data_IF_970710367268
#
_entry.id   IF_970710367268
#
_cell.length_a   1.000
_cell.length_b   1.000
_cell.length_c   1.000
_cell.angle_alpha   90.00
_cell.angle_beta   90.00
_cell.angle_gamma   90.00
#
_symmetry.space_group_name_H-M   'P 1'
#
loop_
_entity.id
_entity.type
_entity.pdbx_description
1 polymer ?
#
# COMPACT_ATOMS: atom_id res chain seq x y z
N UNK A 1 57.57 -1.87 -19.85
CA UNK A 1 57.88 -2.40 -18.04
C UNK A 1 56.42 -1.79 -18.01
N UNK A 2 55.96 -2.97 -17.60
CA UNK A 2 53.97 -3.39 -17.24
C UNK A 2 54.10 -4.27 -15.88
N UNK A 3 53.38 -3.67 -14.98
CA UNK A 3 53.04 -4.56 -14.22
C UNK A 3 51.99 -4.60 -13.91
N UNK A 4 51.31 -5.63 -13.51
CA UNK A 4 50.06 -5.90 -13.51
C UNK A 4 49.45 -6.25 -11.81
N UNK A 5 48.36 -5.96 -11.71
CA UNK A 5 47.49 -6.18 -10.76
C UNK A 5 47.92 -7.43 -10.00
N UNK A 6 47.87 -7.72 -8.39
CA UNK A 6 47.60 -8.87 -7.51
C UNK A 6 47.56 -8.50 -6.04
N UNK A 7 46.38 -8.88 -5.54
CA UNK A 7 46.55 -9.08 -3.95
C UNK A 7 44.95 -9.07 -3.69
N UNK A 8 44.16 -10.65 -4.36
CA UNK A 8 43.83 -10.62 -3.19
C UNK A 8 43.38 -12.04 -3.17
N UNK A 9 43.63 -13.00 -1.55
CA UNK A 9 43.79 -14.10 -1.43
C UNK A 9 44.80 -14.69 -0.28
N UNK A 10 44.20 -14.14 1.12
CA UNK A 10 44.25 -15.07 2.01
C UNK A 10 43.53 -14.81 2.87
N UNK A 11 43.00 -15.76 4.17
CA UNK A 11 42.68 -17.38 3.62
C UNK A 11 41.46 -17.49 4.87
N UNK A 12 40.88 -18.11 4.25
CA UNK A 12 39.89 -18.71 5.39
C UNK A 12 40.45 -19.72 6.32
N UNK A 13 39.84 -20.03 8.08
CA UNK A 13 39.87 -20.82 8.44
C UNK A 13 40.50 -20.95 9.73
N UNK A 14 40.21 -20.93 11.30
CA UNK A 14 40.61 -21.41 12.31
C UNK A 14 40.11 -20.21 13.70
N UNK A 15 39.19 -20.64 14.66
CA UNK A 15 38.94 -22.13 15.46
C UNK A 15 37.37 -21.68 16.47
N UNK A 16 36.82 -22.83 16.22
CA UNK A 16 35.82 -22.29 17.65
C UNK A 16 36.16 -22.63 19.07
N UNK A 17 35.48 -21.65 19.64
CA UNK A 17 35.24 -21.79 20.88
C UNK A 17 35.75 -20.67 22.20
N UNK A 18 34.75 -19.84 22.43
CA UNK A 18 34.64 -19.69 23.89
C UNK A 18 32.93 -18.60 24.25
N UNK A 19 31.72 -18.92 24.33
CA UNK A 19 30.74 -18.77 25.28
C UNK A 19 31.24 -18.49 26.67
N UNK A 20 31.70 -17.63 27.19
CA UNK A 20 31.26 -17.27 29.08
C UNK A 20 30.86 -15.80 29.28
N UNK A 21 29.77 -14.97 29.93
CA UNK A 21 29.99 -14.48 30.47
C UNK A 21 30.56 -13.38 30.71
N UNK A 22 30.10 -11.72 30.58
CA UNK A 22 29.79 -10.89 31.45
C UNK A 22 28.69 -9.82 30.86
N UNK A 23 28.42 -9.63 31.91
CA UNK A 23 26.99 -8.48 32.04
C UNK A 23 28.03 -7.64 33.96
N UNK A 24 27.61 -6.70 34.15
CA UNK A 24 27.40 -5.38 33.12
C UNK A 24 27.95 -4.82 33.95
N UNK A 25 28.72 -3.48 32.75
CA UNK A 25 28.94 -2.10 33.32
C UNK A 25 27.89 -0.92 32.52
N UNK A 26 27.62 -0.26 33.68
CA UNK A 26 26.66 0.79 33.29
C UNK A 26 27.32 2.22 33.08
N UNK A 27 26.34 2.50 31.36
CA UNK A 27 26.70 3.85 30.98
C UNK A 27 25.64 4.35 30.65
N UNK A 28 25.64 5.94 30.93
CA UNK A 28 24.20 6.35 31.24
C UNK A 28 23.21 6.95 30.05
N UNK A 29 22.16 6.83 30.51
CA UNK A 29 21.26 8.33 29.71
C UNK A 29 21.60 9.01 29.14
N UNK A 30 21.09 8.80 27.47
CA UNK A 30 20.65 10.18 26.77
C UNK A 30 18.90 10.03 26.75
N UNK A 31 18.77 11.30 27.51
CA UNK A 31 17.19 11.37 27.14
C UNK A 31 15.85 11.16 26.30
N UNK A 32 15.18 10.01 26.56
CA UNK A 32 14.23 10.13 25.98
C UNK A 32 12.98 10.76 26.72
N UNK A 33 12.25 11.63 26.38
CA UNK A 33 10.79 12.80 27.04
C UNK A 33 10.53 11.98 26.93
N UNK A 34 9.62 11.75 28.39
CA UNK A 34 8.59 11.00 28.74
C UNK A 34 7.71 11.76 28.42
N UNK A 35 6.62 11.32 27.84
CA UNK A 35 5.09 12.24 27.49
C UNK A 35 4.55 10.93 28.47
N UNK A 36 4.09 10.74 29.57
CA UNK A 36 3.09 10.23 30.04
C UNK A 36 1.81 10.86 29.51
N UNK A 37 1.20 10.05 28.76
CA UNK A 37 -0.40 10.21 28.00
C UNK A 37 -1.03 9.07 29.42
N UNK A 38 -1.55 9.83 30.42
CA UNK A 38 -2.46 9.18 31.14
C UNK A 38 -3.68 8.86 29.92
N UNK A 39 -3.61 7.94 29.32
CA UNK A 39 -5.01 7.53 28.72
C UNK A 39 -5.90 6.46 30.37
N UNK A 40 -6.79 6.73 30.43
CA UNK A 40 -7.72 6.21 30.93
C UNK A 40 -8.44 5.38 30.25
N UNK A 41 -8.75 3.82 30.34
CA UNK A 41 -9.44 2.91 29.71
C UNK A 41 -10.66 3.26 29.28
N UNK A 42 -10.73 3.97 28.30
CA UNK A 42 -12.38 4.44 27.97
C UNK A 42 -12.74 3.63 26.95
N UNK A 43 -13.31 2.12 27.70
CA UNK A 43 -14.34 1.34 27.55
C UNK A 43 -14.94 1.79 26.16
N UNK A 44 -15.52 2.63 25.27
CA UNK A 44 -16.47 2.70 24.22
C UNK A 44 -15.81 2.57 22.93
N UNK A 45 -15.54 1.61 22.75
CA UNK A 45 -15.02 1.10 21.17
C UNK A 45 -16.25 -0.25 21.13
N UNK A 46 -16.81 0.50 20.71
CA UNK A 46 -18.58 -0.52 19.78
C UNK A 46 -18.14 -1.86 18.78
N UNK A 47 -17.72 -2.82 19.41
CA UNK A 47 -17.82 -3.89 18.67
C UNK A 47 -18.66 -3.81 17.10
N UNK A 48 -18.03 -3.75 15.90
CA UNK A 48 -18.75 -3.88 14.42
C UNK A 48 -18.13 -5.11 14.21
N UNK A 49 -18.87 -6.33 15.61
CA UNK A 49 -19.61 -7.43 14.45
C UNK A 49 -20.88 -7.70 15.22
N UNK A 50 -22.03 -7.50 14.88
CA UNK A 50 -23.12 -7.57 15.37
C UNK A 50 -24.01 -8.98 14.22
N UNK A 51 -23.47 -10.00 15.12
CA UNK A 51 -23.80 -11.66 14.81
C UNK A 51 -25.27 -11.66 15.12
N UNK A 52 -26.33 -10.69 15.24
CA UNK A 52 -27.63 -10.85 15.57
C UNK A 52 -28.59 -10.38 14.10
N UNK A 53 -28.51 -10.40 12.73
CA UNK A 53 -28.76 -10.45 11.97
C UNK A 53 -29.20 -11.62 10.73
N UNK A 54 -28.49 -12.75 11.10
CA UNK A 54 -28.91 -13.79 10.33
C UNK A 54 -29.96 -14.54 10.45
N UNK A 55 -31.39 -14.20 11.54
CA UNK A 55 -32.25 -15.31 11.72
C UNK A 55 -33.41 -14.78 11.50
N UNK A 56 -34.20 -13.88 10.88
CA UNK A 56 -34.90 -13.00 10.51
C UNK A 56 -35.41 -12.44 8.92
N UNK A 57 -35.04 -13.61 7.98
CA UNK A 57 -35.43 -12.68 6.42
C UNK A 57 -35.92 -13.93 5.32
N UNK A 58 -36.52 -14.55 6.78
CA UNK A 58 -37.34 -16.01 5.56
C UNK A 58 -38.81 -15.47 5.47
N UNK A 59 -39.20 -14.44 4.64
CA UNK A 59 -40.35 -14.30 3.71
C UNK A 59 -40.16 -13.12 2.53
N UNK A 60 -40.57 -13.95 1.46
CA UNK A 60 -41.43 -12.88 0.51
C UNK A 60 -40.87 -12.30 -0.46
N UNK A 61 -40.97 -12.95 -1.79
CA UNK A 61 -40.59 -11.95 -3.14
C UNK A 61 -39.59 -12.04 -4.16
N UNK A 62 -39.91 -13.18 -5.19
CA UNK A 62 -38.67 -13.16 -6.21
C UNK A 62 -38.16 -11.68 -6.88
N UNK A 63 -36.98 -11.63 -6.78
CA UNK A 63 -36.03 -11.06 -8.20
C UNK A 63 -34.43 -11.66 -7.65
N UNK A 64 -34.18 -12.43 -9.08
CA UNK A 64 -32.93 -13.29 -8.41
C UNK A 64 -31.79 -12.51 -8.50
N UNK A 65 -30.87 -11.81 -7.23
CA UNK A 65 -29.86 -11.22 -7.67
C UNK A 65 -28.64 -12.31 -7.42
N UNK A 66 -27.97 -11.69 -8.96
CA UNK A 66 -26.56 -12.82 -8.62
C UNK A 66 -25.44 -12.97 -7.15
N UNK A 67 -25.98 -12.82 -6.67
CA UNK A 67 -25.17 -12.57 -5.42
C UNK A 67 -25.69 -13.20 -4.13
N UNK A 68 -25.40 -14.42 -3.76
CA UNK A 68 -25.13 -14.97 -2.74
C UNK A 68 -23.55 -15.96 -3.14
N UNK A 69 -22.73 -15.33 -3.50
CA UNK A 69 -21.36 -16.31 -3.58
C UNK A 69 -20.18 -15.86 -2.16
N UNK A 70 -19.57 -17.13 -1.98
CA UNK A 70 -18.69 -16.65 -1.41
C UNK A 70 -17.64 -15.20 -1.81
N UNK A 71 -17.18 -14.25 -0.56
CA UNK A 71 -16.32 -13.19 -1.09
C UNK A 71 -15.24 -13.18 -1.96
N UNK A 72 -14.58 -14.79 -1.28
CA UNK A 72 -13.71 -15.30 -2.20
C UNK A 72 -13.91 -16.12 -4.01
N UNK A 73 -15.15 -16.13 -3.73
CA UNK A 73 -15.66 -17.27 -5.06
C UNK A 73 -15.88 -16.03 -6.55
N UNK A 74 -15.93 -15.19 -6.01
CA UNK A 74 -16.36 -13.67 -6.60
C UNK A 74 -14.98 -13.42 -7.45
N UNK A 75 -14.11 -13.15 -6.16
CA UNK A 75 -12.76 -12.47 -7.20
C UNK A 75 -12.01 -13.72 -7.80
N UNK A 76 -12.28 -14.74 -7.21
CA UNK A 76 -11.63 -15.87 -8.25
C UNK A 76 -12.53 -15.89 -9.58
N UNK A 77 -13.53 -16.18 -9.99
CA UNK A 77 -14.20 -15.90 -10.99
C UNK A 77 -14.05 -14.46 -12.05
N UNK A 78 -13.98 -13.61 -11.35
CA UNK A 78 -13.94 -12.44 -11.88
C UNK A 78 -11.97 -12.33 -12.43
N UNK A 79 -11.03 -12.72 -12.06
CA UNK A 79 -9.75 -13.17 -12.09
C UNK A 79 -9.57 -13.69 -13.46
N UNK A 80 -10.96 -15.17 -13.39
CA UNK A 80 -10.45 -15.77 -14.90
C UNK A 80 -11.58 -15.06 -15.97
N UNK A 81 -12.11 -14.50 -15.56
CA UNK A 81 -12.61 -13.51 -17.04
C UNK A 81 -11.71 -12.62 -17.68
N UNK A 82 -11.08 -11.77 -16.73
CA UNK A 82 -9.76 -10.46 -16.93
C UNK A 82 -8.65 -11.33 -17.50
N UNK A 83 -8.83 -12.44 -17.85
CA UNK A 83 -7.37 -12.69 -18.56
C UNK A 83 -7.82 -12.70 -20.23
N UNK A 84 -8.93 -12.71 -20.43
CA UNK A 84 -9.69 -12.78 -22.11
C UNK A 84 -9.80 -10.96 -22.24
N UNK A 85 -9.74 -10.35 -23.71
CA UNK A 85 -10.32 -9.29 -24.43
C UNK A 85 -11.91 -8.87 -23.57
N UNK A 86 -12.84 -10.14 -23.78
CA UNK A 86 -13.89 -10.17 -23.98
C UNK A 86 -14.74 -9.90 -22.08
N UNK A 87 -14.25 -11.01 -21.46
CA UNK A 87 -14.35 -10.83 -19.97
C UNK A 87 -13.91 -9.18 -19.44
N UNK A 88 -12.86 -8.72 -19.86
CA UNK A 88 -12.13 -7.06 -19.35
C UNK A 88 -13.35 -6.18 -20.01
N UNK A 89 -13.74 -6.34 -21.22
CA UNK A 89 -14.94 -5.26 -21.67
C UNK A 89 -16.18 -6.20 -20.49
N UNK A 90 -16.69 -6.77 -20.11
CA UNK A 90 -17.76 -7.19 -19.28
C UNK A 90 -17.48 -6.53 -18.41
N UNK A 91 -16.38 -6.82 -17.63
CA UNK A 91 -16.08 -6.38 -16.01
C UNK A 91 -16.28 -4.82 -16.03
N UNK A 92 -15.58 -4.14 -17.04
CA UNK A 92 -16.02 -2.43 -17.28
C UNK A 92 -17.18 -1.98 -17.60
N UNK A 93 -18.33 -3.29 -18.36
CA UNK A 93 -19.36 -2.55 -18.35
C UNK A 93 -20.24 -2.94 -17.10
N UNK A 94 -19.77 -3.56 -16.34
CA UNK A 94 -20.83 -3.59 -15.40
C UNK A 94 -20.03 -2.64 -14.04
N UNK A 95 -19.16 -2.37 -14.08
CA UNK A 95 -18.70 -1.00 -13.11
C UNK A 95 -19.36 0.03 -13.96
N UNK A 96 -19.62 0.50 -15.20
CA UNK A 96 -20.48 1.54 -15.79
C UNK A 96 -21.77 1.67 -15.25
N UNK A 97 -22.69 -0.06 -15.35
CA UNK A 97 -23.78 -0.04 -15.10
C UNK A 97 -23.62 0.21 -13.58
N UNK A 98 -23.25 -0.40 -12.46
CA UNK A 98 -23.10 0.29 -11.28
C UNK A 98 -22.75 1.73 -11.15
N UNK A 99 -22.28 2.40 -12.09
CA UNK A 99 -22.12 4.31 -11.73
C UNK A 99 -23.51 4.79 -12.44
N UNK A 100 -24.00 4.16 -13.18
CA UNK A 100 -25.09 5.17 -14.21
C UNK A 100 -26.44 5.06 -13.43
N UNK A 101 -26.82 3.53 -12.23
CA UNK A 101 -27.85 3.47 -11.53
C UNK A 101 -27.69 4.70 -10.65
N UNK A 102 -27.36 5.90 -10.56
CA UNK A 102 -27.38 7.02 -9.75
C UNK A 102 -27.32 8.32 -10.37
N UNK A 103 -27.98 8.58 -11.43
CA UNK A 103 -28.55 9.59 -11.43
C UNK A 103 -29.87 9.86 -10.80
N UNK A 104 -30.59 9.40 -9.95
CA UNK A 104 -31.79 9.68 -9.39
C UNK A 104 -31.94 9.22 -7.97
N UNK A 105 -30.77 8.33 -7.41
CA UNK A 105 -30.99 7.55 -5.77
C UNK A 105 -30.16 8.11 -4.91
N UNK A 106 -30.72 8.88 -4.14
CA UNK A 106 -30.26 9.75 -2.93
C UNK A 106 -30.40 8.53 -1.86
N UNK A 107 -30.27 7.46 -1.43
CA UNK A 107 -30.12 6.55 -0.56
C UNK A 107 -29.06 4.87 -1.20
N UNK A 108 -28.12 5.34 0.56
CA UNK A 108 -27.20 4.00 0.42
C UNK A 108 -27.86 2.99 0.20
N UNK A 109 -26.93 2.11 -0.84
CA UNK A 109 -27.01 0.95 -1.07
C UNK A 109 -25.93 0.23 -0.76
N UNK A 110 -25.97 -0.36 0.44
CA UNK A 110 -25.07 -1.16 0.95
C UNK A 110 -24.08 -2.66 0.19
N UNK A 111 -25.09 -3.38 -0.79
CA UNK A 111 -24.71 -4.46 -1.89
C UNK A 111 -23.74 -3.30 -3.06
N UNK A 112 -24.31 -1.97 -3.24
CA UNK A 112 -23.68 -1.28 -4.06
C UNK A 112 -22.38 -0.76 -3.66
N UNK A 113 -21.82 -0.61 -2.86
CA UNK A 113 -20.64 -0.32 -1.97
C UNK A 113 -19.87 -1.15 -1.51
N UNK A 114 -20.25 -2.64 -1.30
CA UNK A 114 -19.58 -4.17 -1.31
C UNK A 114 -19.12 -4.28 -2.70
N UNK A 115 -19.72 -4.22 -3.48
CA UNK A 115 -19.39 -4.35 -4.90
C UNK A 115 -18.32 -3.63 -5.38
N UNK A 116 -18.26 -2.09 -4.90
CA UNK A 116 -17.25 -1.37 -5.63
C UNK A 116 -15.55 -1.76 -5.00
N UNK A 117 -16.05 -2.07 -3.29
CA UNK A 117 -15.12 -2.56 -2.98
C UNK A 117 -13.98 -3.97 -3.26
N UNK A 118 -15.01 -4.55 -3.40
CA UNK A 118 -14.59 -5.91 -4.10
C UNK A 118 -13.78 -5.48 -5.76
N UNK A 119 -14.37 -4.80 -6.28
CA UNK A 119 -13.87 -4.18 -7.22
C UNK A 119 -12.69 -3.26 -7.06
N UNK A 120 -12.24 -2.71 -6.14
CA UNK A 120 -11.27 -2.12 -5.56
C UNK A 120 -9.81 -3.09 -5.53
N UNK A 121 -10.44 -4.57 -4.90
CA UNK A 121 -9.68 -5.40 -4.01
C UNK A 121 -8.90 -5.95 -5.46
N UNK A 122 -10.19 -6.42 -6.50
CA UNK A 122 -9.66 -7.15 -7.74
C UNK A 122 -8.45 -6.44 -8.57
N UNK A 123 -8.93 -5.19 -8.87
CA UNK A 123 -7.77 -3.88 -9.44
C UNK A 123 -6.84 -3.81 -8.66
N UNK A 124 -6.74 -3.92 -7.43
CA UNK A 124 -5.10 -3.84 -6.98
C UNK A 124 -4.70 -5.04 -6.97
N UNK A 125 -4.94 -6.28 -6.91
CA UNK A 125 -4.39 -7.42 -7.10
C UNK A 125 -3.72 -7.67 -8.77
N UNK A 126 -4.12 -6.98 -9.46
CA UNK A 126 -4.34 -6.41 -10.78
C UNK A 126 -2.81 -5.70 -11.13
N UNK A 127 -2.73 -5.10 -9.92
CA UNK A 127 -1.79 -3.85 -10.31
C UNK A 127 -2.31 -2.30 -10.94
N UNK A 128 -3.65 -2.53 -11.45
CA UNK A 128 -4.16 -1.24 -11.96
C UNK A 128 -4.85 -0.26 -10.67
N UNK A 129 -3.42 0.16 -9.57
CA UNK A 129 -4.48 1.10 -8.84
C UNK A 129 -5.63 2.02 -9.25
N UNK A 130 -4.73 3.34 -9.95
CA UNK A 130 -5.52 3.86 -10.60
C UNK A 130 -7.13 3.55 -10.34
N UNK A 131 -7.41 2.21 -10.90
CA UNK A 131 -9.30 2.14 -11.44
C UNK A 131 -9.12 1.44 -10.02
N UNK A 132 -8.27 0.61 -9.28
CA UNK A 132 -8.89 0.57 -7.02
C UNK A 132 -8.91 1.19 -6.75
N UNK A 133 -8.69 2.47 -6.41
CA UNK A 133 -8.71 3.85 -5.69
C UNK A 133 -10.18 4.83 -6.07
N UNK A 134 -10.33 4.68 -7.38
CA UNK A 134 -11.37 5.14 -8.40
C UNK A 134 -12.59 4.45 -7.81
N UNK A 135 -13.02 3.05 -7.33
CA UNK A 135 -13.71 2.38 -6.93
C UNK A 135 -13.98 2.41 -5.82
N UNK A 136 -12.52 2.12 -4.98
CA UNK A 136 -12.46 3.09 -3.66
C UNK A 136 -13.52 3.96 -3.17
N UNK A 137 -13.21 5.31 -3.78
CA UNK A 137 -13.68 6.27 -3.71
C UNK A 137 -15.64 6.32 -3.55
N UNK A 138 -15.65 5.59 -4.79
CA UNK A 138 -17.42 5.34 -4.88
C UNK A 138 -17.82 4.74 -3.39
N UNK A 139 -17.21 3.82 -3.16
CA UNK A 139 -17.15 3.10 -2.32
C UNK A 139 -17.85 4.13 -0.76
N UNK A 140 -16.62 5.00 -0.63
CA UNK A 140 -16.59 5.95 0.39
C UNK A 140 -17.66 6.92 0.31
N UNK A 141 -18.21 7.58 -1.52
CA UNK A 141 -19.07 8.19 -1.53
C UNK A 141 -20.66 8.46 -0.81
N UNK A 142 -20.73 6.75 -1.43
CA UNK A 142 -22.27 6.08 -1.16
C UNK A 142 -22.28 6.41 0.20
N UNK A 143 -20.99 5.80 1.32
CA UNK A 143 -21.30 5.84 2.38
C UNK A 143 -21.66 6.78 3.12
N UNK A 144 -21.00 8.70 2.95
CA UNK A 144 -21.14 9.48 3.18
C UNK A 144 -22.69 10.36 2.48
N UNK A 145 -23.56 9.56 1.56
CA UNK A 145 -24.35 10.63 1.19
C UNK A 145 -26.08 10.69 1.83
N UNK A 146 -25.72 10.50 3.42
CA UNK A 146 -26.70 10.49 4.38
C UNK A 146 -26.04 11.91 4.91
N UNK A 147 -25.02 12.72 4.94
CA UNK A 147 -24.85 14.38 5.24
C UNK A 147 -24.74 15.26 3.85
N UNK A 148 -25.08 16.78 4.59
CA UNK A 148 -24.65 17.72 3.28
C UNK A 148 -23.70 18.00 2.67
N UNK A 149 -23.33 17.90 1.40
CA UNK A 149 -22.38 18.24 0.23
C UNK A 149 -22.60 19.72 0.13
N UNK A 150 -21.33 20.57 1.02
CA UNK A 150 -21.31 22.13 0.45
C UNK A 150 -20.69 22.14 -0.65
N UNK A 151 -20.72 23.60 -1.16
CA UNK A 151 -19.73 23.82 -2.29
C UNK A 151 -18.26 23.70 -2.34
N UNK A 152 -17.33 24.10 -3.09
CA UNK A 152 -16.09 23.72 -3.24
C UNK A 152 -15.49 25.03 -3.09
N UNK A 153 -14.53 25.59 -2.30
CA UNK A 153 -13.73 26.75 -2.13
C UNK A 153 -12.24 26.43 -2.75
N UNK A 154 -11.95 27.50 -3.86
CA UNK A 154 -10.44 27.15 -3.38
C UNK A 154 -9.26 27.22 -2.29
N UNK A 155 -8.47 26.35 -2.24
CA UNK A 155 -7.59 25.70 -1.55
C UNK A 155 -6.42 26.86 -0.89
N UNK A 156 -6.79 27.53 0.15
CA UNK A 156 -6.22 28.77 0.54
C UNK A 156 -4.88 28.07 1.79
N UNK A 157 -3.97 29.07 1.35
CA UNK A 157 -2.53 28.43 1.92
C UNK A 157 -2.36 28.23 3.46
N UNK A 158 -3.55 28.54 4.23
CA UNK A 158 -3.16 28.62 6.11
C UNK A 158 -3.21 27.36 6.74
N UNK A 159 -2.12 27.05 7.08
CA UNK A 159 -2.33 25.87 8.39
C UNK A 159 -2.39 24.26 8.59
N UNK A 160 -1.46 23.38 8.83
CA UNK A 160 -2.25 22.35 8.41
C UNK A 160 -2.23 21.62 9.56
N UNK A 161 -3.88 22.19 10.40
CA UNK A 161 -4.07 22.11 11.67
C UNK A 161 -5.59 21.71 11.18
N UNK A 162 -6.41 20.51 11.91
CA UNK A 162 -7.28 20.20 11.96
C UNK A 162 -8.07 19.69 10.25
N UNK A 163 -7.67 18.46 9.88
CA UNK A 163 -9.21 17.72 9.35
C UNK A 163 -9.92 18.28 8.27
N UNK A 164 -9.00 18.91 7.33
CA UNK A 164 -9.65 19.77 6.29
C UNK A 164 -10.03 18.15 5.41
N UNK A 165 -11.34 17.73 4.76
CA UNK A 165 -11.71 17.06 3.71
C UNK A 165 -11.47 16.89 2.83
N UNK A 166 -10.64 16.25 1.99
CA UNK A 166 -10.12 16.25 0.94
C UNK A 166 -11.72 15.96 0.11
N UNK A 167 -11.65 17.70 -0.37
CA UNK A 167 -13.28 17.71 -1.00
C UNK A 167 -13.02 16.92 -2.68
N UNK A 168 -13.05 16.10 -2.98
CA UNK A 168 -13.07 15.11 -4.12
C UNK A 168 -14.27 15.00 -4.73
N UNK A 169 -14.05 15.72 -6.20
CA UNK A 169 -14.85 16.28 -7.37
C UNK A 169 -15.64 14.68 -7.59
N UNK A 170 -16.82 14.27 -7.25
CA UNK A 170 -17.22 12.52 -8.26
C UNK A 170 -17.02 12.17 -9.32
N UNK A 171 -17.22 13.35 -10.07
CA UNK A 171 -16.87 13.69 -11.68
C UNK A 171 -15.77 13.59 -12.31
N UNK A 172 -14.97 14.22 -11.16
CA UNK A 172 -13.66 13.67 -12.16
C UNK A 172 -13.09 12.99 -11.46
N UNK A 173 -13.28 11.73 -10.87
CA UNK A 173 -13.44 10.01 -10.80
C UNK A 173 -13.93 9.60 -11.14
N UNK A 174 -14.98 9.75 -12.16
CA UNK A 174 -15.37 8.79 -13.22
C UNK A 174 -14.81 7.42 -13.63
N UNK A 175 -15.34 6.37 -13.69
CA UNK A 175 -14.79 5.68 -14.50
C UNK A 175 -15.07 6.16 -15.66
N UNK A 176 -14.09 5.59 -17.27
CA UNK A 176 -14.46 6.94 -18.52
C UNK A 176 -14.02 5.81 -19.16
N UNK A 177 -14.35 6.46 -19.98
CA UNK A 177 -13.81 5.34 -21.72
C UNK A 177 -12.02 5.58 -21.81
N UNK A 178 -11.48 6.43 -20.98
CA UNK A 178 -10.08 6.33 -20.75
C UNK A 178 -9.29 5.03 -20.23
N UNK A 179 -10.30 4.96 -18.91
CA UNK A 179 -10.12 3.68 -18.39
C UNK A 179 -10.36 2.36 -19.15
N UNK A 180 -11.30 2.36 -20.28
CA UNK A 180 -11.19 1.34 -21.19
C UNK A 180 -9.86 0.67 -21.82
N UNK A 181 -9.33 2.29 -22.47
CA UNK A 181 -8.14 1.62 -23.59
C UNK A 181 -7.05 1.57 -22.26
N UNK A 182 -6.83 1.87 -21.54
CA UNK A 182 -6.06 1.11 -20.45
C UNK A 182 -6.19 -0.15 -19.97
N UNK A 183 -7.04 -0.54 -19.95
CA UNK A 183 -7.79 -2.26 -19.24
C UNK A 183 -8.18 -2.79 -19.99
N UNK A 184 -8.52 -2.77 -20.94
CA UNK A 184 -9.17 -3.56 -22.20
C UNK A 184 -8.22 -3.82 -23.35
N UNK A 185 -7.08 -3.12 -23.72
CA UNK A 185 -5.88 -3.34 -24.39
C UNK A 185 -4.87 -3.81 -23.48
N UNK A 186 -4.65 -3.55 -22.53
CA UNK A 186 -3.26 -3.87 -21.94
C UNK A 186 -3.76 -5.60 -21.24
N UNK A 187 -3.26 -6.68 -21.55
CA UNK A 187 -3.40 -7.99 -21.36
C UNK A 187 -3.17 -8.09 -19.91
N UNK A 188 -3.63 -8.13 -18.57
CA UNK A 188 -3.72 -8.63 -17.35
C UNK A 188 -2.70 -9.77 -17.40
N UNK A 189 -1.49 -9.77 -16.86
CA UNK A 189 -1.03 -10.84 -16.69
C UNK A 189 -1.30 -12.00 -14.83
N UNK A 190 -2.20 -12.39 -14.85
CA UNK A 190 -2.90 -13.38 -13.74
C UNK A 190 -1.67 -14.27 -13.71
N UNK A 191 -1.08 -15.21 -14.46
CA UNK A 191 -0.62 -16.38 -14.27
C UNK A 191 0.89 -16.01 -14.33
N UNK A 192 1.36 -15.04 -14.08
CA UNK A 192 3.34 -15.51 -14.04
C UNK A 192 3.52 -16.09 -13.02
N UNK A 193 3.68 -17.49 -12.75
CA UNK A 193 4.26 -18.50 -11.82
C UNK A 193 5.59 -18.07 -11.28
N UNK A 194 6.66 -16.98 -11.99
CA UNK A 194 7.61 -16.48 -11.84
C UNK A 194 7.14 -14.60 -11.62
N UNK A 195 7.69 -14.35 -9.80
CA UNK A 195 7.64 -13.31 -9.87
C UNK A 195 9.24 -12.46 -10.59
N UNK A 196 8.53 -11.71 -11.45
CA UNK A 196 9.73 -10.45 -12.07
C UNK A 196 10.32 -9.43 -11.15
N UNK A 197 11.33 -9.61 -11.43
CA UNK A 197 12.80 -8.73 -10.80
C UNK A 197 12.30 -7.46 -11.01
N UNK A 198 12.01 -7.07 -10.08
CA UNK A 198 12.34 -5.21 -9.72
C UNK A 198 13.35 -4.65 -10.45
N UNK A 199 13.64 -3.92 -11.56
CA UNK A 199 14.45 -2.95 -12.67
C UNK A 199 14.77 -1.70 -11.87
N UNK A 200 15.89 -1.50 -11.80
CA UNK A 200 16.14 0.06 -11.17
C UNK A 200 15.10 1.07 -12.05
N UNK A 201 15.51 2.08 -10.93
CA UNK A 201 14.69 3.23 -11.20
C UNK A 201 15.44 4.60 -10.87
N UNK A 202 15.44 5.85 -11.33
CA UNK A 202 16.32 6.68 -11.06
C UNK A 202 15.03 7.93 -10.44
N UNK A 203 15.05 8.50 -9.27
CA UNK A 203 14.33 9.94 -8.56
C UNK A 203 13.83 10.63 -10.00
N UNK A 204 15.22 11.12 -10.74
CA UNK A 204 14.07 11.75 -11.55
C UNK A 204 12.78 10.89 -13.06
N UNK A 205 13.19 10.00 -12.81
CA UNK A 205 12.17 9.25 -13.75
C UNK A 205 10.79 8.87 -13.27
N UNK A 206 10.82 8.61 -11.58
CA UNK A 206 9.75 8.99 -10.78
C UNK A 206 9.20 9.94 -10.77
N UNK A 207 9.80 11.40 -10.64
CA UNK A 207 9.58 12.73 -10.79
C UNK A 207 8.70 13.16 -12.29
N UNK A 208 9.69 12.61 -12.96
CA UNK A 208 8.59 13.19 -14.53
C UNK A 208 7.60 12.00 -14.82
N UNK A 209 7.59 10.87 -14.35
CA UNK A 209 5.98 10.30 -14.17
C UNK A 209 5.17 11.30 -14.15
N UNK A 210 5.31 12.12 -13.59
CA UNK A 210 3.94 13.44 -12.73
C UNK A 210 4.17 14.63 -13.56
N UNK A 211 4.96 14.82 -14.61
CA UNK A 211 5.87 15.81 -15.13
C UNK A 211 4.54 15.54 -16.64
N UNK A 212 3.27 15.10 -16.85
CA UNK A 212 2.63 14.85 -17.95
C UNK A 212 2.09 16.19 -18.68
N UNK A 213 2.38 17.37 -17.72
CA UNK A 213 1.96 18.59 -18.46
C UNK A 213 0.24 18.71 -18.58
N UNK A 214 -0.14 17.80 -17.14
CA UNK A 214 -1.49 17.83 -17.45
C UNK A 214 -1.97 18.05 -16.03
N UNK A 215 -3.39 19.21 -15.65
CA UNK A 215 -3.24 19.77 -14.64
C UNK A 215 -4.16 18.52 -13.24
N UNK A 216 -4.10 18.51 -12.05
CA UNK A 216 -4.19 17.51 -11.39
C UNK A 216 -5.47 17.30 -10.46
N UNK A 217 -6.30 16.90 -10.71
CA UNK A 217 -7.91 16.69 -10.10
C UNK A 217 -7.44 16.12 -8.51
N UNK A 218 -6.64 14.78 -8.09
CA UNK A 218 -6.56 14.06 -6.80
C UNK A 218 -5.35 13.31 -7.32
N UNK A 219 -5.00 12.92 -6.19
CA UNK A 219 -3.49 12.48 -5.49
C UNK A 219 -3.57 11.18 -4.72
N UNK A 220 -3.32 10.00 -4.81
CA UNK A 220 -3.51 9.16 -3.71
C UNK A 220 -2.01 8.10 -3.84
N UNK A 221 -1.73 7.87 -2.39
CA UNK A 221 -0.40 6.84 -2.23
C UNK A 221 -0.82 5.71 -2.04
N UNK A 222 -0.17 4.40 -2.27
CA UNK A 222 -0.82 2.95 -1.72
C UNK A 222 0.88 2.64 -0.97
N UNK A 223 0.48 1.94 0.10
CA UNK A 223 1.32 1.16 0.61
C UNK A 223 1.61 -0.45 0.57
N UNK A 224 2.41 -1.03 0.46
CA UNK A 224 2.27 -2.25 0.23
C UNK A 224 3.45 -3.22 0.63
N UNK A 225 2.58 -4.41 1.36
CA UNK A 225 3.57 -4.85 1.81
C UNK A 225 3.95 -6.50 1.26
N UNK A 226 4.89 -7.22 0.91
CA UNK A 226 5.36 -8.79 0.82
C UNK A 226 6.18 -9.63 1.73
N UNK A 227 5.22 -9.91 2.54
CA UNK A 227 5.52 -11.00 3.62
C UNK A 227 6.84 -11.74 3.30
N UNK A 228 7.74 -12.70 3.63
CA UNK A 228 8.51 -13.84 3.42
C UNK A 228 7.94 -15.00 3.79
N UNK A 229 6.73 -14.88 4.31
CA UNK A 229 5.51 -15.96 4.53
C UNK A 229 4.62 -14.96 4.56
N UNK A 230 3.61 -15.17 3.93
CA UNK A 230 2.35 -14.65 3.90
C UNK A 230 1.42 -14.86 5.22
N UNK A 231 1.04 -13.85 6.06
CA UNK A 231 0.24 -14.33 7.10
C UNK A 231 0.97 -14.48 8.44
N UNK A 232 2.35 -14.16 8.26
CA UNK A 232 3.17 -14.59 9.16
C UNK A 232 4.35 -13.39 9.94
N UNK A 233 4.52 -13.22 10.75
CA UNK A 233 5.55 -12.16 11.17
C UNK A 233 6.34 -12.55 11.13
N UNK A 234 6.59 -13.66 10.23
CA UNK A 234 8.86 -14.24 9.89
C UNK A 234 8.94 -12.98 9.09
N UNK A 235 10.46 -12.58 10.01
CA UNK A 235 11.38 -11.68 8.79
C UNK A 235 12.06 -11.87 7.94
N UNK A 236 12.33 -13.22 7.85
CA UNK A 236 12.92 -13.58 6.50
C UNK A 236 12.31 -15.68 6.41
N UNK A 237 12.87 -15.65 5.08
CA UNK A 237 12.90 -17.80 4.77
C UNK A 237 13.71 -17.75 3.70
N UNK A 238 14.85 -18.23 4.15
CA UNK A 238 16.29 -18.40 4.04
C UNK A 238 17.28 -17.09 2.71
N UNK A 239 16.97 -16.72 2.08
CA UNK A 239 17.10 -15.35 1.24
C UNK A 239 16.08 -14.49 1.40
N UNK A 240 14.99 -15.03 1.38
CA UNK A 240 13.80 -14.04 1.20
C UNK A 240 13.16 -13.31 2.44
N UNK A 241 13.75 -11.52 2.04
CA UNK A 241 13.40 -10.85 3.19
C UNK A 241 12.34 -10.07 3.17
N UNK A 242 11.15 -10.61 2.31
CA UNK A 242 10.28 -9.52 2.45
C UNK A 242 10.29 -8.03 1.60
N UNK A 243 9.31 -7.49 0.98
CA UNK A 243 9.56 -5.82 0.49
C UNK A 243 8.36 -5.21 0.84
N UNK A 244 8.89 -3.78 1.16
CA UNK A 244 7.96 -3.13 1.12
C UNK A 244 8.29 -2.07 0.45
N UNK A 245 7.34 -1.66 -0.67
CA UNK A 245 7.14 -0.49 -1.35
C UNK A 245 6.17 0.17 -1.64
N UNK A 246 5.51 1.69 -2.36
CA UNK A 246 4.62 2.53 -2.47
C UNK A 246 4.26 2.68 -3.90
N UNK A 247 3.21 2.68 -4.16
CA UNK A 247 2.54 3.35 -5.62
C UNK A 247 1.77 4.84 -5.22
N UNK A 248 2.61 5.95 -6.03
CA UNK A 248 1.91 7.19 -5.84
C UNK A 248 1.05 7.14 -7.51
N UNK A 249 -0.30 8.10 -7.38
CA UNK A 249 -0.92 8.36 -8.23
C UNK A 249 -1.58 9.65 -8.60
N UNK A 250 -1.25 10.42 -9.00
CA UNK A 250 -1.88 11.43 -9.70
C UNK A 250 -3.29 11.45 -10.92
N UNK A 251 -4.17 11.93 -10.40
CA UNK A 251 -5.57 11.53 -11.65
C UNK A 251 -5.58 13.28 -11.91
N UNK A 252 -5.64 13.55 -13.44
CA UNK A 252 -5.81 14.44 -14.37
C UNK A 252 -7.29 15.01 -14.52
N UNK A 253 -7.48 16.37 -14.42
CA UNK A 253 -8.72 16.82 -14.48
C UNK A 253 -9.45 16.09 -16.48
N UNK A 254 -8.52 15.97 -16.99
CA UNK A 254 -8.74 15.05 -18.21
C UNK A 254 -9.28 14.02 -18.05
N UNK A 255 -9.53 13.51 -17.16
CA UNK A 255 -9.86 12.18 -16.75
C UNK A 255 -8.71 10.94 -16.68
N UNK A 256 -7.56 11.61 -17.20
CA UNK A 256 -6.54 10.38 -17.40
C UNK A 256 -5.71 10.31 -15.78
N UNK A 257 -4.77 9.11 -16.09
CA UNK A 257 -3.79 9.15 -14.42
C UNK A 257 -2.45 8.50 -15.00
N UNK A 258 -1.69 8.61 -13.90
CA UNK A 258 -0.22 8.27 -14.10
C UNK A 258 0.20 7.96 -12.86
N UNK A 259 0.94 6.90 -12.77
CA UNK A 259 1.46 5.63 -11.53
C UNK A 259 2.45 5.43 -11.26
N UNK A 260 3.02 5.52 -10.32
CA UNK A 260 4.84 4.31 -10.68
C UNK A 260 4.67 3.87 -8.97
N UNK A 261 4.69 2.78 -8.77
CA UNK A 261 5.50 1.49 -7.75
C UNK A 261 6.93 1.29 -7.87
N UNK A 262 7.22 2.32 -6.76
CA UNK A 262 8.65 1.69 -6.47
C UNK A 262 8.90 1.70 -4.69
N UNK A 263 9.80 1.07 -4.45
CA UNK A 263 10.12 0.87 -2.73
C UNK A 263 12.20 1.12 -3.36
N UNK A 264 12.69 1.26 -1.69
CA UNK A 264 13.86 1.23 -1.75
C UNK A 264 14.43 0.30 -1.26
N UNK A 265 16.16 -0.21 -2.04
CA UNK A 265 16.90 -1.49 -1.93
C UNK A 265 18.06 -0.77 -1.99
N UNK A 266 19.02 -2.32 -1.08
CA UNK A 266 20.04 -2.05 -1.22
C UNK A 266 20.91 -2.27 -2.61
N UNK A 267 21.77 -1.61 -2.70
CA UNK A 267 22.84 -1.53 -3.67
C UNK A 267 23.54 -2.98 -3.37
N UNK A 268 23.38 -3.81 -4.51
CA UNK A 268 24.16 -5.43 -3.80
C UNK A 268 25.66 -5.03 -4.80
N UNK A 269 26.30 -4.38 -3.89
CA UNK A 269 28.04 -4.40 -4.48
C UNK A 269 28.96 -5.63 -4.17
N UNK A 270 28.69 -6.66 -3.04
CA UNK A 270 28.92 -7.64 -2.85
C UNK A 270 27.76 -8.56 -2.63
N UNK A 271 28.13 -9.69 -2.31
CA UNK A 271 27.17 -10.86 -1.73
C UNK A 271 26.61 -10.71 0.04
N UNK A 272 27.71 -10.04 0.51
CA UNK A 272 27.04 -10.14 2.09
C UNK A 272 25.98 -8.18 2.00
N UNK A 273 26.06 -7.16 1.08
CA UNK A 273 25.29 -6.13 1.35
C UNK A 273 24.19 -6.37 1.58
N UNK A 274 24.24 -5.58 2.64
CA UNK A 274 22.58 -5.40 3.26
C UNK A 274 22.17 -7.09 4.56
N UNK A 275 23.39 -7.50 4.53
CA UNK A 275 23.30 -8.65 5.65
C UNK A 275 23.16 -8.52 7.07
N UNK A 276 23.03 -9.32 7.87
CA UNK A 276 23.07 -8.96 9.50
C UNK A 276 24.90 -8.37 9.92
N UNK A 277 25.75 -9.20 8.75
CA UNK A 277 26.76 -9.03 8.98
C UNK A 277 27.54 -8.01 8.49
N UNK A 278 26.87 -7.16 7.12
CA UNK A 278 27.70 -6.24 6.67
C UNK A 278 26.16 -5.43 6.24
N UNK A 279 25.40 -4.65 7.46
CA UNK A 279 24.21 -4.52 7.34
C UNK A 279 23.86 -3.06 6.42
N UNK A 280 24.99 -2.05 6.19
CA UNK A 280 25.10 -1.11 5.81
C UNK A 280 25.61 -1.30 4.12
N UNK A 281 25.01 -0.52 3.36
CA UNK A 281 25.29 -0.58 1.59
C UNK A 281 25.17 0.64 0.80
N UNK A 282 25.04 1.13 -0.08
CA UNK A 282 23.81 2.40 -0.93
C UNK A 282 22.80 2.14 -1.19
N UNK A 283 21.96 2.37 -0.72
CA UNK A 283 20.23 2.91 -1.72
C UNK A 283 20.41 3.23 -2.75
N UNK A 284 19.20 2.32 -3.42
CA UNK A 284 18.28 3.43 -4.80
C UNK A 284 17.22 2.59 -4.95
N UNK A 285 16.43 3.20 -5.73
CA UNK A 285 15.35 2.81 -5.88
C UNK A 285 15.05 1.95 -7.24
N UNK A 286 13.70 0.76 -7.01
CA UNK A 286 13.46 0.27 -8.05
C UNK A 286 12.10 -0.20 -8.54
N UNK A 287 11.75 0.15 -9.62
CA UNK A 287 10.22 -0.18 -10.08
C UNK A 287 9.56 -1.54 -10.01
N UNK A 288 8.00 -1.10 -8.57
CA UNK A 288 7.96 -2.20 -8.40
C UNK A 288 6.73 -2.80 -8.71
N UNK A 289 6.32 -2.08 -10.28
CA UNK A 289 4.90 -2.01 -10.72
C UNK A 289 4.33 -3.26 -10.76
N UNK A 290 5.32 -4.69 -10.81
CA UNK A 290 4.85 -6.04 -11.19
C UNK A 290 5.36 -6.87 -10.20
N UNK A 291 5.65 -6.10 -8.86
CA UNK A 291 6.22 -6.58 -7.89
C UNK A 291 5.17 -7.17 -6.86
N UNK A 292 4.90 -8.34 -6.44
CA UNK A 292 4.07 -9.05 -5.67
C UNK A 292 3.88 -8.55 -4.53
N UNK A 293 2.26 -8.50 -3.75
CA UNK A 293 2.22 -8.00 -2.47
C UNK A 293 1.24 -9.15 -1.86
N UNK A 294 1.25 -8.82 -0.06
CA UNK A 294 0.20 -9.87 0.62
C UNK A 294 -0.69 -8.94 1.16
N UNK A 295 -0.72 -7.88 1.59
CA UNK A 295 -1.36 -6.65 2.18
C UNK A 295 -0.86 -5.58 1.50
N UNK A 296 -2.21 -4.57 1.29
CA UNK A 296 -1.83 -3.24 0.70
C UNK A 296 -2.94 -2.43 1.76
N UNK A 297 -2.81 -0.80 1.68
CA UNK A 297 -2.94 0.10 2.50
C UNK A 297 -3.07 1.02 1.61
N UNK A 298 -4.42 1.85 1.51
CA UNK A 298 -4.40 2.84 0.15
C UNK A 298 -5.49 4.21 0.67
N UNK A 299 -4.56 5.42 0.59
CA UNK A 299 -5.16 6.61 0.92
C UNK A 299 -5.46 7.67 -0.35
N UNK A 300 -6.53 8.57 -0.18
CA UNK A 300 -6.45 9.87 -0.84
C UNK A 300 -6.11 11.02 -0.37
N UNK A 301 -4.69 11.88 -0.75
CA UNK A 301 -3.87 12.85 -0.30
C UNK A 301 -4.03 13.48 -0.66
N UNK A 302 -3.40 15.31 -0.04
CA UNK A 302 -3.42 16.25 -0.75
C UNK A 302 -2.18 16.33 -1.62
N UNK A 303 -2.09 17.72 -2.54
CA UNK A 303 -1.22 17.48 -3.37
C UNK A 303 0.08 18.19 -2.59
N UNK A 304 -0.25 18.67 -1.02
CA UNK A 304 0.72 18.88 -0.30
C UNK A 304 1.60 17.98 0.29
N UNK A 305 0.57 16.65 0.48
CA UNK A 305 1.63 15.87 1.36
C UNK A 305 2.08 14.98 -0.25
N UNK A 306 1.23 14.73 -0.89
CA UNK A 306 2.37 14.02 -2.44
C UNK A 306 3.43 14.66 -2.32
N UNK A 307 3.59 16.07 -2.56
CA UNK A 307 4.81 16.63 -2.94
C UNK A 307 6.12 16.47 -2.01
N UNK A 308 5.37 16.66 -0.38
CA UNK A 308 6.19 16.10 0.63
C UNK A 308 7.14 14.76 0.31
N UNK A 309 6.12 13.87 0.18
CA UNK A 309 6.73 12.10 -0.47
C UNK A 309 7.36 12.39 -1.54
N UNK A 310 6.93 12.95 -2.74
CA UNK A 310 8.45 13.47 -3.79
C UNK A 310 9.85 13.91 -3.36
N UNK A 311 9.43 14.85 -1.94
CA UNK A 311 10.42 15.36 -1.55
C UNK A 311 10.98 14.16 -0.66
N UNK A 312 10.56 13.64 0.21
CA UNK A 312 11.22 12.18 0.63
C UNK A 312 12.05 11.25 -0.41
N UNK A 313 11.36 11.16 -1.76
CA UNK A 313 11.98 10.33 -2.35
C UNK A 313 13.27 10.58 -3.03
N UNK A 314 13.56 11.80 -3.37
CA UNK A 314 14.48 12.84 -3.33
C UNK A 314 15.56 12.54 -2.20
N UNK A 315 16.01 13.01 -1.04
CA UNK A 315 16.37 12.64 0.00
C UNK A 315 17.09 11.19 0.16
N UNK A 316 16.10 9.79 -0.40
CA UNK A 316 16.30 8.81 -0.28
C UNK A 316 17.13 8.20 -1.70
N UNK A 317 17.08 9.05 -2.78
CA UNK A 317 17.97 8.89 -3.39
C UNK A 317 19.88 8.44 -3.62
N UNK A 318 20.33 7.88 -3.50
CA UNK A 318 21.64 7.26 -3.02
C UNK A 318 22.08 7.55 -1.33
N UNK A 319 20.64 7.64 -0.61
CA UNK A 319 20.93 7.57 1.21
C UNK A 319 21.21 6.23 1.16
N UNK A 320 22.45 6.06 2.25
CA UNK A 320 22.73 4.78 2.74
C UNK A 320 21.25 3.82 3.17
N UNK A 321 21.25 2.83 2.39
CA UNK A 321 20.26 1.66 2.85
C UNK A 321 21.49 0.56 4.12
N UNK A 322 20.64 0.99 5.11
CA UNK A 322 21.45 0.08 6.48
C UNK A 322 19.84 -0.73 7.00
N UNK A 323 20.04 -2.40 6.90
CA UNK A 323 19.07 -3.02 7.20
C UNK A 323 18.00 -3.51 8.63
N UNK A 324 19.01 -2.70 9.74
CA UNK A 324 18.23 -2.35 11.12
C UNK A 324 17.58 -1.13 11.35
N UNK A 325 18.35 0.06 10.22
CA UNK A 325 18.04 1.34 10.65
C UNK A 325 17.13 2.39 9.77
N UNK A 326 17.76 1.80 8.20
CA UNK A 326 17.23 2.28 7.21
C UNK A 326 16.90 1.83 5.96
N UNK A 327 15.71 1.14 6.39
CA UNK A 327 15.55 -0.37 5.10
C UNK A 327 14.48 0.34 3.91
N UNK A 328 13.57 -0.98 3.10
CA UNK A 328 12.45 -0.40 2.76
C UNK A 328 11.16 -0.38 3.03
N UNK A 329 10.96 -1.00 4.23
CA UNK A 329 10.20 -0.69 5.33
C UNK A 329 10.02 0.76 5.90
N UNK A 330 11.72 1.30 6.19
CA UNK A 330 11.50 2.42 6.54
C UNK A 330 10.90 3.54 6.27
N UNK A 331 11.46 3.45 4.64
CA UNK A 331 11.02 4.25 3.74
C UNK A 331 9.07 4.66 3.35
N UNK A 332 8.70 3.37 3.46
CA UNK A 332 7.36 2.64 2.74
C UNK A 332 6.79 3.76 4.30
N UNK A 333 7.17 3.25 5.40
CA UNK A 333 6.26 3.52 6.54
C UNK A 333 6.08 5.42 6.79
N UNK A 334 7.31 5.85 6.54
CA UNK A 334 7.68 7.77 6.32
C UNK A 334 7.03 8.16 5.25
N UNK A 335 6.61 7.62 4.13
CA UNK A 335 6.15 8.22 2.94
C UNK A 335 4.56 8.10 3.06
N UNK A 336 4.16 6.92 3.97
CA UNK A 336 2.33 6.54 4.45
C UNK A 336 2.46 7.51 5.93
N UNK A 337 3.26 8.06 6.79
CA UNK A 337 3.04 8.70 7.78
C UNK A 337 2.85 10.26 7.47
N UNK A 338 3.06 10.53 6.13
CA UNK A 338 3.23 11.78 5.42
C UNK A 338 2.55 11.65 4.52
N UNK A 339 1.35 11.01 4.12
CA UNK A 339 0.01 10.56 3.55
C UNK A 339 -1.23 10.51 4.67
N UNK A 340 -0.74 10.57 6.08
CA UNK A 340 -1.58 10.61 7.35
C UNK A 340 -2.03 9.20 7.89
N UNK A 341 -1.80 8.48 7.44
CA UNK A 341 -2.01 7.11 7.72
C UNK A 341 -0.50 6.30 8.57
N UNK A 342 -0.54 5.11 8.51
CA UNK A 342 0.58 3.96 8.81
C UNK A 342 0.22 2.77 9.94
N UNK A 343 1.29 2.35 9.90
CA UNK A 343 1.28 0.84 10.91
C UNK A 343 1.72 1.25 12.01
N UNK A 344 1.44 0.66 13.26
CA UNK A 344 2.22 0.62 14.51
C UNK A 344 2.80 -0.62 14.49
N UNK A 345 3.73 -0.99 15.09
CA UNK A 345 4.52 -2.44 15.46
C UNK A 345 4.87 -3.17 14.42
N UNK A 346 5.64 -2.49 13.60
CA UNK A 346 6.65 -3.15 12.00
C UNK A 346 7.83 -3.71 12.78
N UNK A 347 8.51 -3.56 13.86
CA UNK A 347 9.63 -3.81 14.25
C UNK A 347 9.94 -5.31 14.77
N UNK A 348 10.77 -6.04 14.31
CA UNK A 348 11.08 -7.23 14.79
C UNK A 348 12.79 -7.61 14.55
N UNK A 349 13.29 -8.87 15.58
CA UNK A 349 14.26 -8.92 15.32
C UNK A 349 14.58 -10.17 14.24
N UNK A 350 16.42 -10.23 14.19
CA UNK A 350 16.83 -10.95 13.88
C UNK A 350 18.70 -11.18 14.18
N UNK A 351 19.30 -12.16 13.67
CA UNK A 351 20.16 -12.53 14.20
C UNK A 351 21.43 -11.08 13.96
N UNK A 352 22.01 -10.61 14.64
CA UNK A 352 22.67 -9.31 15.07
C UNK A 352 21.97 -8.15 14.56
N UNK A 353 20.68 -8.27 14.73
CA UNK A 353 19.74 -6.74 14.44
C UNK A 353 18.66 -6.93 14.71
N UNK A 354 17.93 -5.54 14.53
CA UNK A 354 16.28 -5.49 14.60
C UNK A 354 16.19 -4.02 13.79
N UNK A 355 15.08 -4.25 13.57
CA UNK A 355 14.24 -2.83 12.91
C UNK A 355 13.01 -3.29 12.04
N UNK A 356 12.45 -2.28 11.83
CA UNK A 356 11.10 -2.60 10.60
C UNK A 356 11.22 -3.24 9.42
N UNK A 357 10.06 -4.50 9.63
CA UNK A 357 10.50 -5.04 8.64
C UNK A 357 9.16 -5.92 7.72
N UNK A 358 9.46 -6.39 6.86
CA UNK A 358 7.77 -6.58 5.90
C UNK A 358 7.03 -7.47 6.60
N UNK A 359 8.14 -8.78 7.45
CA UNK A 359 7.06 -9.73 8.04
C UNK A 359 5.86 -9.21 9.33
N UNK A 360 6.53 -8.57 10.11
CA UNK A 360 5.82 -8.08 11.29
C UNK A 360 5.24 -6.60 10.74
N UNK A 361 5.62 -5.92 10.03
CA UNK A 361 4.47 -5.21 9.09
C UNK A 361 3.12 -5.68 8.66
N UNK A 362 3.45 -6.55 7.52
CA UNK A 362 2.06 -7.45 7.34
C UNK A 362 1.33 -7.64 8.61
N UNK A 363 2.09 -8.55 9.65
CA UNK A 363 1.44 -9.28 10.42
C UNK A 363 0.31 -8.13 11.31
N UNK A 364 1.41 -6.91 11.37
CA UNK A 364 0.55 -6.04 12.69
C UNK A 364 -0.86 -5.24 11.49
N UNK A 365 -0.81 -5.22 10.19
CA UNK A 365 -1.69 -4.70 9.22
C UNK A 365 -2.79 -5.70 9.45
N UNK A 366 -2.80 -7.27 9.03
CA UNK A 366 -3.97 -8.15 9.94
C UNK A 366 -4.71 -8.27 10.98
N UNK A 367 -3.51 -7.65 11.70
CA UNK A 367 -4.18 -7.22 13.40
C UNK A 367 -4.55 -6.10 13.60
N UNK A 368 -5.09 -5.28 12.64
CA UNK A 368 -5.53 -3.96 12.92
C UNK A 368 -4.24 -3.04 13.25
N UNK A 369 -3.38 -3.15 13.45
CA UNK A 369 -2.67 -2.00 13.90
C UNK A 369 -1.93 -1.28 12.91
N UNK A 370 -3.15 -0.12 12.55
CA UNK A 370 -3.35 0.81 11.95
C UNK A 370 -3.74 2.16 12.28
N UNK A 371 -3.60 3.31 11.64
CA UNK A 371 -3.68 4.39 12.52
C UNK A 371 -4.37 5.15 11.12
N UNK A 372 -5.28 6.19 11.02
CA UNK A 372 -5.53 7.07 10.40
C UNK A 372 -5.62 8.46 10.87
N UNK A 373 -5.08 9.80 10.61
CA UNK A 373 -4.84 10.64 11.27
C UNK A 373 -6.27 11.52 11.05
N UNK A 374 -6.46 11.38 10.47
CA UNK A 374 -7.62 12.29 9.37
C UNK A 374 -8.87 11.63 9.31
N UNK A 375 -9.14 10.28 9.70
CA UNK A 375 -10.07 9.63 9.78
C UNK A 375 -11.15 9.90 8.45
N UNK A 376 -10.20 10.11 7.68
CA UNK A 376 -10.83 9.84 6.10
C UNK A 376 -10.68 8.50 5.40
N UNK A 377 -11.43 7.29 5.97
CA UNK A 377 -11.58 6.03 5.00
C UNK A 377 -10.51 5.33 4.63
N UNK A 378 -9.39 4.55 5.08
CA UNK A 378 -8.52 3.75 4.70
C UNK A 378 -8.59 2.50 3.48
N UNK A 379 -8.58 2.50 2.09
CA UNK A 379 -8.28 1.44 1.90
C UNK A 379 -7.32 0.43 2.02
N UNK A 380 -8.11 -0.85 2.44
CA UNK A 380 -6.92 -1.95 3.13
C UNK A 380 -7.51 -3.29 2.48
N UNK A 381 -6.55 -4.05 1.74
CA UNK A 381 -6.82 -5.20 1.34
C UNK A 381 -5.37 -6.02 1.39
N UNK A 382 -5.93 -7.45 2.50
CA UNK A 382 -5.40 -8.49 2.28
C UNK A 382 -6.00 -9.91 2.37
N UNK A 383 -5.49 -10.96 2.18
CA UNK A 383 -6.40 -12.33 2.35
C UNK A 383 -6.69 -13.05 3.30
N UNK A 384 -8.17 -12.36 3.99
CA UNK A 384 -8.87 -13.20 4.63
C UNK A 384 -8.09 -13.73 5.92
N UNK A 385 -7.99 -15.08 4.61
CA UNK A 385 -7.62 -16.75 5.12
C UNK A 385 -6.22 -16.47 5.81
N UNK A 386 -5.65 -15.63 5.85
CA UNK A 386 -4.38 -15.05 6.74
C UNK A 386 -4.42 -15.10 8.07
N UNK A 387 -5.73 -14.68 8.67
CA UNK A 387 -6.25 -14.38 9.93
C UNK A 387 -5.81 -15.23 10.41
#
# INVERSE_FOLDING_TARGET
>A
MTAYRTKYLFSAFVVIGSMLSVLPASAQLSASIRYKLNLRPDTSAHSIIDDSYSSKLLAGVSNKPVIDKADAAFETDLESELDTHAGRKKVLNYLKELSVNNTGESNYNQAKVKSYYKLANVFARLHLYPLAMKCFFKAMVSKKAGGDLAPAAPDSLISDTTGRQLHLNSGLLAINASDDSIFVNTPVQLKDKKEKKSKSITYNRILNTFNDGKKAAAYALLFHVKQPKPGKPTVFVRANTGHTFITLIKYNTDSSSVSVSFGFYPKKDNIFSATPWEPETSGTFKNDEAHKWDEVMGKFITERRFKRILKLTRLYDGLEYHLSKNNCTDFALQAASYAGFGVTNSKGSWPLGQGNNPGTTGQSIIAGGIYDNDKADLFIDFDENLK
#
